data_IF_428503256618
#
_entry.id   IF_428503256618
#
_cell.length_a   1.000
_cell.length_b   1.000
_cell.length_c   1.000
_cell.angle_alpha   90.00
_cell.angle_beta   90.00
_cell.angle_gamma   90.00
#
_symmetry.space_group_name_H-M   'P 1'
#
loop_
_entity.id
_entity.type
_entity.pdbx_description
1 polymer ?
#
# COMPACT_ATOMS: atom_id res chain seq x y z
N UNK A 1 0.58 -4.26 1.68
CA UNK A 1 -0.23 -3.17 1.63
C UNK A 1 -0.46 -2.41 0.80
N UNK A 2 -1.27 -1.19 0.49
CA UNK A 2 -1.25 -0.51 -0.69
C UNK A 2 -2.03 0.84 -0.10
N UNK A 3 -1.71 1.95 -1.15
CA UNK A 3 -2.41 3.61 -0.58
C UNK A 3 -3.08 3.84 -1.87
N UNK A 4 -4.46 4.31 -0.94
CA UNK A 4 -4.81 5.84 -2.19
C UNK A 4 -4.05 7.14 -2.54
N UNK A 5 -3.34 7.41 -3.49
CA UNK A 5 -2.68 8.57 -3.57
C UNK A 5 -3.27 9.60 -3.43
N UNK A 6 -4.78 9.69 -3.74
CA UNK A 6 -5.77 11.01 -3.22
C UNK A 6 -5.74 11.54 -1.99
N UNK A 7 -5.96 9.97 -0.98
CA UNK A 7 -5.94 10.53 0.58
C UNK A 7 -4.43 10.72 0.86
N UNK A 8 -3.45 10.78 0.45
CA UNK A 8 -2.03 11.02 0.73
C UNK A 8 -1.66 12.71 0.15
N UNK A 9 -2.68 12.75 -0.76
CA UNK A 9 -2.61 14.22 -1.32
C UNK A 9 -3.41 15.39 -0.98
N UNK A 10 -4.29 14.90 -0.35
CA UNK A 10 -5.23 15.62 0.05
C UNK A 10 -5.62 16.07 1.55
N UNK A 11 -4.62 15.75 1.74
CA UNK A 11 -4.13 16.55 3.44
C UNK A 11 -3.65 17.54 3.73
N UNK A 12 -3.57 18.27 4.42
CA UNK A 12 -2.71 19.41 4.86
C UNK A 12 -1.51 19.64 4.71
N UNK A 13 -0.76 18.50 4.64
CA UNK A 13 0.77 18.54 3.98
C UNK A 13 0.87 18.59 2.36
N UNK A 14 -0.12 18.21 1.63
CA UNK A 14 -0.43 18.02 0.61
C UNK A 14 0.68 16.70 -0.02
N UNK A 15 1.23 17.16 -1.41
CA UNK A 15 2.18 15.92 -1.78
C UNK A 15 3.13 16.82 -3.06
N UNK A 16 4.50 15.65 -3.53
CA UNK A 16 4.80 15.81 -4.45
C UNK A 16 4.42 14.64 -5.67
N UNK A 17 4.42 15.05 -6.77
CA UNK A 17 4.47 14.12 -7.94
C UNK A 17 5.71 13.57 -7.97
N UNK A 18 6.07 12.35 -8.37
CA UNK A 18 7.46 11.89 -8.83
C UNK A 18 7.40 12.97 -10.08
N UNK A 19 8.95 12.56 -10.60
CA UNK A 19 9.95 13.43 -11.61
C UNK A 19 9.51 12.52 -12.96
N UNK A 20 9.12 11.75 -12.91
CA UNK A 20 8.44 10.50 -14.29
C UNK A 20 6.59 11.12 -14.48
N UNK A 21 5.90 12.45 -13.55
CA UNK A 21 4.78 12.64 -13.62
C UNK A 21 3.78 12.38 -12.77
N UNK A 22 2.76 12.46 -13.18
CA UNK A 22 1.31 12.02 -12.00
C UNK A 22 0.96 10.71 -12.14
N UNK A 23 1.17 9.83 -10.58
CA UNK A 23 0.80 8.59 -10.88
C UNK A 23 -0.84 8.32 -11.22
N UNK A 24 -1.14 7.59 -11.88
CA UNK A 24 -2.42 6.75 -12.26
C UNK A 24 -3.09 6.78 -11.11
N UNK A 25 -4.63 7.38 -11.57
CA UNK A 25 -5.96 7.02 -10.51
C UNK A 25 -5.87 6.07 -10.11
N UNK A 26 -4.88 4.89 -9.25
CA UNK A 26 -5.17 3.62 -8.99
C UNK A 26 -4.52 3.40 -7.99
N UNK A 27 -4.87 2.27 -6.59
CA UNK A 27 -3.65 2.17 -5.63
C UNK A 27 -2.57 1.87 -5.63
N UNK A 28 -1.62 2.30 -5.26
CA UNK A 28 0.19 2.14 -5.24
C UNK A 28 0.44 1.33 -3.98
N UNK A 29 1.38 0.59 -4.65
CA UNK A 29 1.97 -0.07 -3.09
C UNK A 29 2.51 0.86 -2.73
N UNK A 30 1.96 0.63 -1.10
CA UNK A 30 2.60 1.25 0.28
C UNK A 30 3.80 0.42 0.62
N UNK A 31 3.72 -0.42 0.77
CA UNK A 31 4.95 -1.20 1.81
C UNK A 31 4.31 -3.02 1.57
N UNK A 32 5.47 -3.73 1.50
CA UNK A 32 5.48 -5.29 1.35
C UNK A 32 6.22 -5.58 3.00
N UNK A 33 5.63 -5.69 4.48
CA UNK A 33 6.34 -5.88 5.42
C UNK A 33 5.98 -6.97 6.56
N UNK A 34 7.66 -7.80 6.38
CA UNK A 34 7.41 -8.87 7.43
C UNK A 34 6.53 -8.99 8.57
N UNK A 35 5.57 -9.48 9.07
CA UNK A 35 4.48 -9.06 10.31
C UNK A 35 4.13 -10.22 11.22
N UNK A 36 4.07 -9.97 12.66
CA UNK A 36 4.08 -11.13 13.33
C UNK A 36 2.58 -10.89 14.18
N UNK A 37 2.10 -12.54 14.42
CA UNK A 37 1.06 -12.40 14.96
C UNK A 37 0.20 -11.71 16.34
N UNK A 38 1.66 -11.33 16.79
CA UNK A 38 1.07 -10.41 17.96
C UNK A 38 0.78 -8.88 17.94
N UNK A 39 0.93 -8.50 16.67
CA UNK A 39 0.70 -7.08 16.28
C UNK A 39 2.37 -6.35 16.06
N UNK A 40 3.37 -6.93 15.98
CA UNK A 40 4.74 -6.46 15.85
C UNK A 40 5.00 -6.63 14.73
N UNK A 41 6.29 -5.89 14.40
CA UNK A 41 7.20 -6.21 13.01
C UNK A 41 8.64 -6.21 13.44
N UNK A 42 9.19 -6.77 12.89
CA UNK A 42 10.70 -6.88 12.57
C UNK A 42 11.36 -5.26 11.48
N UNK A 43 12.15 -4.90 12.04
CA UNK A 43 13.09 -3.62 11.60
C UNK A 43 14.37 -3.85 11.38
N UNK A 44 14.96 -3.22 10.29
CA UNK A 44 16.08 -2.64 10.06
C UNK A 44 17.07 -4.24 10.05
N UNK A 45 16.67 -5.41 9.87
CA UNK A 45 17.48 -6.59 9.89
C UNK A 45 18.55 -6.72 9.82
N UNK A 46 18.98 -6.24 8.84
CA UNK A 46 20.14 -6.61 8.24
C UNK A 46 20.90 -4.88 7.66
N UNK A 47 21.89 -4.83 8.90
CA UNK A 47 22.43 -3.11 7.87
C UNK A 47 23.72 -3.61 6.90
N UNK A 48 24.23 -4.61 6.67
CA UNK A 48 25.33 -5.16 5.78
C UNK A 48 24.80 -5.66 4.24
N UNK A 49 23.05 -5.59 4.03
CA UNK A 49 22.40 -5.66 2.83
C UNK A 49 21.90 -4.56 2.32
N UNK A 50 22.52 -3.30 2.21
CA UNK A 50 21.92 -2.12 1.59
C UNK A 50 21.61 -2.28 0.62
N UNK A 51 20.31 -1.78 0.26
CA UNK A 51 19.84 -1.77 -0.91
C UNK A 51 20.92 -1.33 -2.69
N UNK A 52 20.56 -2.10 -3.54
CA UNK A 52 21.21 -1.70 -4.75
C UNK A 52 20.33 -1.52 -6.34
N UNK A 53 20.15 -0.48 -6.62
CA UNK A 53 19.45 -0.49 -7.56
C UNK A 53 19.62 -1.19 -8.82
N UNK A 54 20.74 -1.67 -9.21
CA UNK A 54 21.06 -2.49 -10.07
C UNK A 54 20.49 -4.16 -10.22
N UNK A 55 20.30 -4.50 -9.02
CA UNK A 55 19.28 -5.12 -8.84
C UNK A 55 17.72 -5.28 -9.13
N UNK A 56 17.21 -4.66 -9.56
CA UNK A 56 16.06 -3.88 -9.57
C UNK A 56 15.52 -3.41 -10.88
N UNK A 57 16.55 -3.28 -11.55
CA UNK A 57 16.48 -2.65 -12.99
C UNK A 57 16.02 -3.11 -13.55
N UNK A 58 15.64 -4.26 -14.03
CA UNK A 58 14.47 -4.53 -14.98
C UNK A 58 13.47 -4.25 -14.87
N UNK A 59 12.79 -4.05 -13.51
CA UNK A 59 11.22 -3.80 -13.17
C UNK A 59 11.37 -2.92 -12.50
N UNK A 60 12.22 -1.98 -12.56
CA UNK A 60 12.28 -0.24 -12.12
C UNK A 60 11.20 0.41 -12.76
N UNK A 61 11.05 0.40 -14.29
CA UNK A 61 9.47 1.46 -15.00
C UNK A 61 7.99 0.81 -14.02
N UNK A 62 7.95 -0.81 -13.99
CA UNK A 62 7.18 -1.21 -13.15
C UNK A 62 6.94 -0.92 -11.71
N UNK A 63 7.98 -0.55 -10.91
CA UNK A 63 7.83 0.02 -9.53
C UNK A 63 7.77 1.81 -9.54
N UNK A 64 7.80 2.17 -10.71
CA UNK A 64 7.40 3.84 -10.91
C UNK A 64 6.16 3.92 -11.15
N UNK A 65 5.63 3.04 -11.95
CA UNK A 65 3.83 3.07 -11.97
C UNK A 65 3.27 2.68 -10.66
N UNK A 66 3.56 1.79 -9.91
CA UNK A 66 2.99 1.27 -8.99
C UNK A 66 3.31 1.09 -7.47
N UNK A 67 4.52 1.76 -7.57
CA UNK A 67 4.92 1.91 -6.24
C UNK A 67 5.74 3.35 -6.47
N UNK A 68 4.97 4.64 -6.75
CA UNK A 68 5.64 5.73 -6.75
C UNK A 68 5.74 6.58 -5.39
N UNK A 69 6.96 7.50 -4.61
CA UNK A 69 7.36 7.92 -4.01
C UNK A 69 5.61 9.55 -4.41
N UNK A 70 5.29 9.90 -3.03
CA UNK A 70 4.37 10.74 -3.23
C UNK A 70 5.17 11.99 -2.05
N UNK A 71 6.35 12.11 -1.51
CA UNK A 71 7.05 12.75 -0.46
C UNK A 71 7.89 13.53 -1.18
N UNK A 72 7.96 15.03 -0.87
CA UNK A 72 8.34 16.39 -0.97
C UNK A 72 10.03 16.71 -0.20
N UNK A 73 10.59 16.71 -1.56
CA UNK A 73 10.43 16.93 -2.86
C UNK A 73 10.02 16.25 -3.85
N UNK A 74 10.10 16.18 -4.97
CA UNK A 74 9.94 15.24 -5.91
C UNK A 74 11.04 14.33 -6.65
N UNK A 75 10.88 13.18 -6.63
CA UNK A 75 11.93 12.18 -6.61
C UNK A 75 11.99 11.16 -7.57
N UNK A 76 12.65 10.32 -7.92
CA UNK A 76 12.72 9.02 -8.67
C UNK A 76 11.66 7.88 -8.34
N UNK A 77 11.55 8.01 -6.51
CA UNK A 77 11.06 6.77 -5.61
C UNK A 77 12.27 5.86 -5.40
N UNK A 78 13.65 6.44 -5.97
CA UNK A 78 14.67 5.06 -5.51
C UNK A 78 14.80 5.23 -4.11
N UNK A 79 14.71 6.51 -3.24
CA UNK A 79 15.34 6.74 -1.90
C UNK A 79 13.67 5.89 -0.97
N UNK A 80 12.60 6.15 -1.58
CA UNK A 80 11.48 5.12 -1.21
C UNK A 80 11.64 3.86 -0.93
N UNK A 81 12.24 3.15 -2.14
CA UNK A 81 12.36 1.73 -2.05
C UNK A 81 14.08 1.42 -1.24
N UNK A 82 14.70 2.32 -1.49
CA UNK A 82 15.88 1.92 -0.63
C UNK A 82 15.66 1.58 1.12
N UNK A 83 14.76 3.07 1.25
CA UNK A 83 14.20 2.46 3.06
C UNK A 83 13.11 1.76 3.23
N UNK A 84 12.18 1.30 2.06
CA UNK A 84 11.82 -0.18 2.27
C UNK A 84 12.05 -0.97 2.70
N UNK A 85 13.10 -1.21 1.69
CA UNK A 85 14.05 -2.37 1.64
C UNK A 85 14.92 -2.53 3.05
N UNK A 86 15.43 -1.49 3.48
CA UNK A 86 16.18 -1.42 4.04
C UNK A 86 15.48 -1.67 6.20
N UNK A 87 14.50 -1.21 5.86
CA UNK A 87 13.17 -1.14 6.80
C UNK A 87 13.03 -2.80 6.96
N UNK A 88 12.03 -2.98 6.20
CA UNK A 88 11.57 -3.95 5.84
C UNK A 88 11.50 -5.21 5.34
N UNK A 89 12.05 -4.81 3.70
CA UNK A 89 12.76 -6.16 2.84
C UNK A 89 13.72 -6.61 3.57
N UNK A 90 14.96 -6.08 4.22
CA UNK A 90 16.25 -6.73 4.97
C UNK A 90 15.51 -8.05 6.04
N UNK A 91 14.41 -7.76 6.54
CA UNK A 91 13.84 -8.72 7.53
C UNK A 91 13.02 -10.06 6.85
N UNK A 92 13.10 -10.33 5.68
CA UNK A 92 12.71 -11.14 4.83
C UNK A 92 13.59 -12.13 3.89
N UNK A 93 14.55 -11.70 3.98
CA UNK A 93 15.79 -12.31 3.43
C UNK A 93 16.12 -13.86 3.06
N UNK A 94 15.34 -14.04 4.26
CA UNK A 94 15.72 -16.15 4.71
C UNK A 94 14.43 -16.33 3.39
N UNK A 95 13.46 -15.32 2.74
CA UNK A 95 12.54 -16.07 1.90
C UNK A 95 13.01 -15.36 1.01
N UNK A 96 13.18 -14.19 0.60
CA UNK A 96 12.82 -13.34 -0.60
C UNK A 96 14.46 -11.86 -0.72
N UNK A 97 14.96 -12.56 -1.91
CA UNK A 97 16.09 -11.27 -1.97
C UNK A 97 15.67 -9.86 -2.17
N UNK A 98 16.49 -9.27 -2.69
CA UNK A 98 16.17 -7.77 -2.88
C UNK A 98 15.16 -8.02 -4.24
N UNK A 99 15.76 -8.72 -5.84
CA UNK A 99 14.91 -8.33 -6.48
C UNK A 99 13.06 -9.16 -6.08
N UNK A 100 13.26 -10.50 -5.74
CA UNK A 100 12.19 -11.03 -4.98
C UNK A 100 11.41 -10.45 -4.23
N UNK A 101 11.99 -9.58 -3.59
CA UNK A 101 10.84 -8.74 -2.55
C UNK A 101 10.00 -7.22 -3.39
N UNK A 102 10.72 -6.86 -3.83
CA UNK A 102 10.07 -5.72 -4.87
C UNK A 102 9.00 -6.52 -6.16
N UNK A 103 9.85 -7.69 -7.11
CA UNK A 103 9.00 -8.35 -8.00
C UNK A 103 7.74 -9.11 -7.00
N UNK A 104 7.46 -9.42 -5.47
CA UNK A 104 6.36 -10.02 -5.43
C UNK A 104 5.43 -8.61 -4.66
N UNK A 105 5.78 -8.01 -4.27
CA UNK A 105 4.92 -6.36 -4.23
C UNK A 105 4.08 -6.13 -5.57
N UNK A 106 5.24 -6.23 -6.54
CA UNK A 106 4.45 -6.04 -7.61
C UNK A 106 3.29 -7.08 -8.13
N UNK A 107 3.45 -7.80 -8.27
CA UNK A 107 2.95 -8.87 -8.16
C UNK A 107 1.46 -9.02 -7.47
N UNK A 108 1.44 -8.96 -6.35
CA UNK A 108 0.44 -8.81 -5.19
C UNK A 108 -0.91 -7.67 -5.82
N UNK A 109 -0.03 -6.76 -6.19
CA UNK A 109 -0.69 -5.33 -6.31
C UNK A 109 -1.50 -5.57 -7.68
N UNK A 110 -0.52 -6.45 -8.87
CA UNK A 110 -1.35 -6.78 -10.27
C UNK A 110 -2.62 -7.87 -9.68
N UNK A 111 -2.34 -8.88 -8.97
CA UNK A 111 -3.39 -9.96 -8.41
C UNK A 111 -4.94 -9.09 -7.97
N UNK A 112 -4.04 -8.45 -7.03
CA UNK A 112 -5.49 -7.86 -6.64
C UNK A 112 -6.72 -6.95 -6.96
N UNK A 113 -6.63 -6.42 -7.61
CA UNK A 113 -7.22 -5.46 -8.65
C UNK A 113 -8.32 -4.64 -7.60
N UNK A 114 -7.42 -4.10 -6.37
CA UNK A 114 -8.65 -3.33 -5.45
C UNK A 114 -9.67 -2.17 -6.04
N UNK A 115 -8.94 -1.33 -7.05
CA UNK A 115 -9.99 0.05 -7.12
C UNK A 115 -10.77 -0.97 -8.23
N UNK A 116 -10.82 -2.06 -9.00
CA UNK A 116 -11.93 -2.97 -9.42
C UNK A 116 -12.89 -3.58 -9.07
N UNK A 117 -12.12 -4.55 -7.61
CA UNK A 117 -13.02 -5.29 -6.79
C UNK A 117 -13.84 -4.07 -6.03
N UNK A 118 -13.81 -2.66 -5.99
CA UNK A 118 -14.75 -1.86 -5.26
C UNK A 118 -15.44 -1.06 -5.88
N UNK A 119 -15.12 -0.52 -7.55
CA UNK A 119 -15.61 -0.30 -8.61
C UNK A 119 -17.07 -1.35 -9.24
N UNK A 120 -16.13 -2.73 -8.80
CA UNK A 120 -18.06 -3.41 -9.14
C UNK A 120 -19.09 -3.64 -8.56
N UNK A 121 -18.89 -2.91 -6.52
CA UNK A 121 -19.98 -2.63 -6.31
C UNK A 121 -19.86 -0.92 -5.87
N UNK A 122 -19.94 -0.77 -7.09
CA UNK A 122 -20.15 1.37 -6.88
C UNK A 122 -19.50 1.97 -6.47
N UNK A 123 -18.47 1.29 -5.63
CA UNK A 123 -17.22 2.46 -4.44
C UNK A 123 -16.29 2.79 -5.40
N UNK A 124 -16.26 4.42 -5.95
CA UNK A 124 -15.43 4.89 -6.78
C UNK A 124 -15.28 5.96 -6.23
N UNK A 125 -13.61 6.20 -6.70
CA UNK A 125 -12.64 7.95 -6.24
C UNK A 125 -13.43 8.59 -6.90
N UNK A 126 -14.77 9.28 -6.12
CA UNK A 126 -15.37 10.39 -6.83
C UNK A 126 -15.80 11.57 -5.70
N UNK A 127 -15.19 11.21 -4.57
CA UNK A 127 -15.38 12.29 -3.42
C UNK A 127 -16.45 11.96 -2.69
N UNK A 128 -17.24 10.46 -2.99
CA UNK A 128 -18.39 10.13 -1.85
C UNK A 128 -17.96 9.89 -0.63
N UNK A 129 -18.59 9.37 0.25
CA UNK A 129 -19.15 8.87 1.68
C UNK A 129 -19.63 7.24 1.41
N UNK A 130 -18.39 6.59 2.03
CA UNK A 130 -19.02 4.97 1.57
C UNK A 130 -18.88 4.16 3.19
N UNK A 131 -19.75 3.48 3.42
CA UNK A 131 -19.93 2.83 4.64
C UNK A 131 -18.47 2.00 4.46
N UNK A 132 -17.74 1.78 5.96
CA UNK A 132 -16.83 0.94 5.83
C UNK A 132 -16.93 -0.59 6.16
N UNK A 133 -18.19 -1.13 6.23
CA UNK A 133 -18.82 -2.77 5.76
C UNK A 133 -19.10 -2.65 4.05
N UNK A 134 -19.16 -1.59 4.08
CA UNK A 134 -19.57 -1.99 2.16
C UNK A 134 -18.15 -2.06 1.86
N UNK A 135 -16.88 -0.98 2.00
CA UNK A 135 -15.84 -1.38 1.37
C UNK A 135 -15.05 -2.75 1.91
N UNK A 136 -14.73 -3.14 2.63
CA UNK A 136 -14.46 -4.45 3.30
C UNK A 136 -15.14 -5.64 2.87
N UNK A 137 -16.84 -5.06 2.83
CA UNK A 137 -17.19 -6.93 2.41
C UNK A 137 -17.21 -6.33 0.49
N UNK A 138 -16.49 -5.22 0.06
CA UNK A 138 -16.82 -5.61 -1.68
C UNK A 138 -15.63 -6.01 -1.55
N UNK A 139 -14.32 -5.80 -0.95
CA UNK A 139 -12.63 -6.42 -1.24
C UNK A 139 -12.70 -8.10 -0.79
N UNK A 140 -13.48 -8.55 0.51
CA UNK A 140 -13.90 -9.67 0.53
C UNK A 140 -14.71 -10.42 -0.42
N UNK A 141 -15.78 -10.53 -1.08
CA UNK A 141 -16.29 -10.78 -2.02
C UNK A 141 -15.46 -11.10 -3.18
N UNK A 142 -14.69 -9.43 -3.47
CA UNK A 142 -13.49 -10.43 -4.74
C UNK A 142 -12.62 -10.91 -4.84
N UNK A 143 -11.79 -11.40 -3.33
CA UNK A 143 -10.51 -11.55 -3.19
C UNK A 143 -10.60 -12.59 -2.31
N UNK A 144 -12.24 -13.06 -1.68
CA UNK A 144 -12.09 -14.31 -0.50
C UNK A 144 -11.43 -13.83 0.73
N UNK A 145 -10.84 -12.78 0.99
CA UNK A 145 -10.00 -12.66 2.51
C UNK A 145 -10.64 -11.74 2.97
N UNK A 146 -10.79 -10.81 4.01
CA UNK A 146 -11.01 -9.66 4.92
C UNK A 146 -9.60 -9.03 4.85
N UNK A 147 -9.92 -7.79 4.34
CA UNK A 147 -8.91 -6.60 4.54
C UNK A 147 -8.87 -6.04 5.50
N UNK A 148 -7.70 -5.35 5.72
CA UNK A 148 -7.57 -4.53 7.06
C UNK A 148 -7.84 -2.85 6.24
N UNK A 149 -9.04 -2.08 7.21
CA UNK A 149 -8.90 -0.82 5.89
C UNK A 149 -8.49 0.44 7.21
N UNK A 150 -7.32 1.23 6.31
CA UNK A 150 -7.11 1.95 7.19
C UNK A 150 -7.24 3.73 6.70
N UNK A 151 -7.53 4.81 7.27
CA UNK A 151 -7.85 6.12 7.06
C UNK A 151 -6.83 6.96 7.94
N UNK A 152 -6.61 8.49 6.70
CA UNK A 152 -6.65 9.34 7.33
C UNK A 152 -7.49 10.75 7.76
N UNK A 153 -6.79 11.76 7.48
CA UNK A 153 -8.08 12.93 7.29
C UNK A 153 -7.47 13.76 6.21
N UNK A 154 -8.35 14.23 5.83
CA UNK A 154 -8.06 15.28 4.70
C UNK A 154 -8.04 16.41 5.12
N UNK A 155 -7.34 17.35 4.43
CA UNK A 155 -7.25 19.39 4.95
C UNK A 155 -8.67 19.47 6.06
N UNK A 156 -9.68 18.65 5.36
CA UNK A 156 -10.60 19.11 6.05
C UNK A 156 -11.19 18.43 7.79
N UNK A 157 -9.95 17.62 8.09
CA UNK A 157 -10.36 16.99 8.89
C UNK A 157 -11.49 15.89 9.11
N UNK A 158 -11.82 15.73 7.87
CA UNK A 158 -12.71 14.63 7.39
C UNK A 158 -11.95 12.87 7.18
N UNK A 159 -12.17 11.84 7.65
CA UNK A 159 -12.10 10.26 7.73
C UNK A 159 -12.08 10.19 5.89
N UNK A 160 -10.85 9.74 5.52
CA UNK A 160 -10.90 8.76 4.12
C UNK A 160 -10.51 7.97 4.16
N UNK A 161 -10.52 7.10 3.16
CA UNK A 161 -9.66 5.78 2.38
C UNK A 161 -8.63 5.70 2.25
N UNK A 162 -7.64 5.36 3.14
CA UNK A 162 -6.08 5.72 2.60
C UNK A 162 -5.22 4.66 2.61
N UNK A 163 -4.98 3.33 3.82
CA UNK A 163 -4.30 2.29 3.07
C UNK A 163 -5.96 0.77 2.98
N UNK A 164 -5.09 0.01 2.07
CA UNK A 164 -5.67 -1.54 2.90
C UNK A 164 -4.50 -2.67 2.89
N UNK A 165 -5.49 -3.20 3.81
CA UNK A 165 -4.16 -4.51 4.45
C UNK A 165 -4.68 -5.65 4.02
N UNK A 166 -3.60 -6.27 3.06
CA UNK A 166 -3.81 -7.56 3.08
C UNK A 166 -2.60 -8.95 3.02
N UNK A 167 -2.78 -9.79 3.86
CA UNK A 167 -2.26 -10.69 4.40
C UNK A 167 -1.66 -11.11 3.18
N UNK A 168 -0.27 -11.88 3.12
CA UNK A 168 0.06 -13.04 2.33
C UNK A 168 0.90 -14.22 2.76
N UNK A 169 0.91 -15.38 2.79
CA UNK A 169 1.55 -16.38 3.44
C UNK A 169 3.23 -16.42 3.27
N UNK A 170 3.84 -16.95 4.30
CA UNK A 170 5.44 -16.69 5.04
C UNK A 170 5.79 -16.95 3.47
N UNK A 171 5.73 -17.49 2.14
CA UNK A 171 6.35 -18.14 1.26
C UNK A 171 5.66 -16.92 0.02
N UNK A 172 5.58 -15.95 0.68
CA UNK A 172 5.26 -14.99 -0.08
C UNK A 172 4.57 -15.03 -1.54
N UNK A 173 3.60 -15.86 -1.48
CA UNK A 173 2.63 -16.65 -2.54
C UNK A 173 1.34 -16.20 -2.74
N UNK A 174 0.84 -16.55 -1.75
CA UNK A 174 -0.77 -16.99 -1.62
C UNK A 174 -1.38 -15.52 -0.64
N UNK A 175 -1.95 -15.22 -0.90
CA UNK A 175 -3.49 -14.48 0.22
C UNK A 175 -3.84 -15.53 1.01
N UNK A 176 -3.84 -14.68 2.52
CA UNK A 176 -4.35 -15.31 3.52
C UNK A 176 -5.05 -14.47 4.45
N UNK A 177 -6.37 -14.86 5.15
CA UNK A 177 -6.62 -14.26 6.55
C UNK A 177 -5.85 -13.38 7.04
N UNK A 178 -5.59 -12.12 7.53
CA UNK A 178 -4.59 -11.83 8.41
C UNK A 178 -5.15 -12.16 9.65
N UNK A 179 -3.66 -12.70 10.82
CA UNK A 179 -4.00 -12.92 12.15
C UNK A 179 -4.38 -11.60 13.22
N UNK A 180 -4.11 -10.29 12.34
CA UNK A 180 -4.30 -9.10 13.17
C UNK A 180 -4.12 -7.94 12.25
N UNK A 181 -4.97 -6.78 12.14
CA UNK A 181 -4.66 -6.22 11.77
C UNK A 181 -4.38 -4.84 12.33
N UNK A 182 -2.97 -3.80 11.84
CA UNK A 182 -3.20 -2.58 12.62
C UNK A 182 -4.12 -1.45 12.81
N UNK A 183 -4.06 -0.84 13.73
CA UNK A 183 -5.42 0.19 13.87
C UNK A 183 -5.46 0.82 12.68
N UNK A 184 -7.07 0.71 12.67
CA UNK A 184 -7.40 1.48 11.21
C UNK A 184 -7.18 2.83 11.31
N UNK A 185 -6.97 3.94 11.89
CA UNK A 185 -6.65 5.01 11.99
C UNK A 185 -7.91 5.57 12.05
N UNK A 186 -9.17 5.15 11.83
CA UNK A 186 -10.67 5.37 11.26
C UNK A 186 -11.71 6.30 12.24
N UNK A 187 -10.87 6.08 13.51
CA UNK A 187 -11.51 6.76 14.65
C UNK A 187 -13.00 5.55 14.92
N UNK A 188 -13.97 6.25 15.16
CA UNK A 188 -14.88 5.85 16.08
C UNK A 188 -16.10 5.92 14.40
N UNK A 189 -15.72 5.85 13.15
CA UNK A 189 -16.64 6.45 12.02
C UNK A 189 -16.84 5.29 11.26
N UNK A 190 -17.88 5.42 10.99
CA UNK A 190 -18.57 4.13 10.34
C UNK A 190 -18.58 4.03 8.75
N UNK A 191 -18.21 5.34 8.07
CA UNK A 191 -17.82 5.64 6.99
C UNK A 191 -17.15 6.81 6.72
N UNK A 192 -16.31 6.18 5.27
CA UNK A 192 -15.30 7.03 4.93
C UNK A 192 -15.66 8.09 3.67
N UNK A 193 -14.41 9.17 3.78
CA UNK A 193 -14.72 9.53 2.09
C UNK A 193 -13.35 8.42 1.17
N UNK A 194 -14.11 8.52 -0.49
CA UNK A 194 -13.22 8.32 -1.29
C UNK A 194 -12.60 8.94 -2.39
N UNK A 195 -11.42 10.27 -2.08
CA UNK A 195 -11.59 11.19 -2.71
C UNK A 195 -10.69 10.71 -4.08
N UNK A 196 -11.30 11.63 -5.19
CA UNK A 196 -10.61 11.85 -6.47
C UNK A 196 -9.41 11.68 -6.51
N UNK A 197 -8.56 11.54 -7.07
CA UNK A 197 -6.85 11.54 -7.49
C UNK A 197 -6.74 12.20 -8.80
#
# INVERSE_FOLDING_TARGET
MTQWPGSYCDTSSGCCYPTYGKPQSDFAIYGLWPYYANGTYPSNCDSNNAFNATKIQDIQSSLQTNWPSLYCPSSNSSDLWANEWTTHGTCSETVLDEHAYFQDALSFKNQTFLLQCLKSKAITPNGGLYMLDSITNAITSCLGHVPGIGCNKDSSGRYQLYLVYLCINQSGTLLMDCPVYPSSGCGSSTAVYFPSF
#
